data_IF_567625921190
#
_entry.id   IF_567625921190
#
_cell.length_a   1.000
_cell.length_b   1.000
_cell.length_c   1.000
_cell.angle_alpha   90.00
_cell.angle_beta   90.00
_cell.angle_gamma   90.00
#
_symmetry.space_group_name_H-M   'P 1'
#
loop_
_entity.id
_entity.type
_entity.pdbx_description
1 polymer ?
#
# COMPACT_ATOMS: atom_id res chain seq x y z
N UNK A 1 12.79 7.32 -8.96
CA UNK A 1 12.49 6.24 -8.03
C UNK A 1 12.70 6.34 -7.22
N UNK A 2 12.57 6.69 -5.57
CA UNK A 2 13.11 6.74 -4.11
C UNK A 2 13.21 5.44 -3.82
N UNK A 3 14.35 5.25 -2.30
CA UNK A 3 14.48 3.80 -2.20
C UNK A 3 13.12 3.26 -1.62
N UNK A 4 12.52 4.03 -0.78
CA UNK A 4 11.11 3.43 -0.29
C UNK A 4 10.52 2.48 -1.56
N UNK A 5 9.77 3.61 -2.56
CA UNK A 5 8.89 3.07 -3.34
C UNK A 5 9.74 2.11 -4.24
N UNK A 6 11.11 2.11 -4.79
CA UNK A 6 11.67 0.32 -4.82
C UNK A 6 11.35 -0.62 -4.06
N UNK A 7 11.93 -0.51 -2.55
CA UNK A 7 11.84 -1.54 -2.18
C UNK A 7 10.17 -1.88 -2.03
N UNK A 8 9.06 -0.76 -1.62
CA UNK A 8 7.75 -1.78 -1.46
C UNK A 8 7.27 -2.48 -3.09
N UNK A 9 7.90 -1.64 -3.86
CA UNK A 9 7.40 -2.13 -5.27
C UNK A 9 7.93 -3.71 -5.39
N UNK A 10 9.24 -3.94 -5.22
CA UNK A 10 9.68 -5.28 -5.09
C UNK A 10 9.11 -6.21 -4.28
N UNK A 11 8.59 -5.93 -2.94
CA UNK A 11 8.06 -6.51 -1.94
C UNK A 11 6.66 -6.82 -2.25
N UNK A 12 5.51 -6.12 -2.70
CA UNK A 12 4.57 -6.51 -3.47
C UNK A 12 4.49 -7.35 -4.70
N UNK A 13 5.29 -7.01 -5.32
CA UNK A 13 5.64 -7.71 -6.95
C UNK A 13 6.06 -9.62 -6.51
N UNK A 14 6.43 -9.40 -5.13
CA UNK A 14 7.12 -10.82 -4.90
C UNK A 14 5.66 -11.98 -4.62
N UNK A 15 5.89 -13.26 -4.92
CA UNK A 15 5.06 -14.02 -4.45
C UNK A 15 4.68 -14.12 -3.02
N UNK A 16 3.57 -14.11 -2.52
CA UNK A 16 2.86 -14.17 -1.07
C UNK A 16 3.29 -13.06 -0.26
N UNK A 17 3.59 -12.06 -0.93
CA UNK A 17 3.95 -10.86 0.21
C UNK A 17 2.97 -10.34 1.22
N UNK A 18 3.13 -10.46 2.34
CA UNK A 18 2.02 -10.23 3.55
C UNK A 18 2.02 -8.15 3.76
N UNK A 19 0.80 -7.92 3.10
CA UNK A 19 0.35 -6.27 3.16
C UNK A 19 0.25 -5.99 4.55
N UNK A 20 0.24 -6.48 5.81
CA UNK A 20 -0.02 -5.77 6.89
C UNK A 20 1.01 -5.17 7.40
N UNK A 21 0.91 -3.97 7.88
CA UNK A 21 1.70 -3.15 8.60
C UNK A 21 2.87 -3.37 9.04
N UNK A 22 2.53 -4.22 10.06
CA UNK A 22 3.49 -5.22 10.83
C UNK A 22 4.71 -5.93 9.98
N UNK A 23 4.03 -6.50 9.01
CA UNK A 23 4.82 -7.48 7.60
C UNK A 23 5.88 -6.36 7.00
N UNK A 24 5.30 -4.89 6.19
CA UNK A 24 5.98 -4.22 5.98
C UNK A 24 7.19 -3.32 7.22
N UNK A 25 6.82 -3.37 7.97
CA UNK A 25 7.84 -2.18 9.13
C UNK A 25 9.10 -3.34 8.83
N UNK A 26 8.86 -5.00 9.29
CA UNK A 26 10.02 -6.00 9.30
C UNK A 26 10.76 -6.27 8.24
N UNK A 27 9.92 -6.24 7.01
CA UNK A 27 10.68 -6.63 5.93
C UNK A 27 11.11 -5.71 4.70
N UNK A 28 10.46 -4.58 4.82
CA UNK A 28 10.84 -3.71 4.01
C UNK A 28 11.01 -2.15 4.57
N UNK A 29 10.18 -1.17 5.48
CA UNK A 29 10.40 -0.06 6.41
C UNK A 29 11.64 -0.09 7.07
N UNK A 30 11.65 -1.04 7.79
CA UNK A 30 12.20 -1.35 9.24
C UNK A 30 13.91 -1.56 9.01
N UNK A 31 14.02 -2.11 8.14
CA UNK A 31 15.76 -2.24 7.45
C UNK A 31 15.97 -0.59 6.70
N UNK A 32 15.03 0.11 6.14
CA UNK A 32 15.18 1.21 5.72
C UNK A 32 15.58 2.81 6.51
N UNK A 33 14.69 2.39 7.46
CA UNK A 33 14.26 3.50 8.71
C UNK A 33 14.87 3.08 9.94
N UNK A 34 13.96 2.68 10.35
CA UNK A 34 13.84 1.61 11.80
C UNK A 34 13.09 1.11 12.12
N UNK A 35 13.15 -0.23 12.99
CA UNK A 35 12.52 -1.23 13.53
C UNK A 35 11.41 -0.44 14.53
N UNK A 36 10.92 0.98 14.94
CA UNK A 36 10.58 0.88 15.82
C UNK A 36 9.38 1.17 15.16
N UNK A 37 9.12 1.79 14.52
CA UNK A 37 8.44 2.51 13.65
C UNK A 37 6.87 2.37 13.66
N UNK A 38 5.67 2.84 14.26
CA UNK A 38 4.32 2.44 14.25
C UNK A 38 3.41 2.93 13.11
N UNK A 39 2.20 2.45 13.56
CA UNK A 39 1.47 2.15 12.67
C UNK A 39 1.64 3.56 11.65
N UNK A 40 1.21 4.76 12.19
CA UNK A 40 0.99 6.04 11.64
C UNK A 40 2.45 6.27 10.99
N UNK A 41 3.83 5.93 11.26
CA UNK A 41 4.74 5.90 10.58
C UNK A 41 4.69 5.07 9.34
N UNK A 42 4.70 4.00 9.36
CA UNK A 42 4.35 3.07 7.74
C UNK A 42 3.28 4.01 7.46
N UNK A 43 2.16 4.04 7.97
CA UNK A 43 1.29 4.50 6.99
C UNK A 43 1.55 5.74 6.48
N UNK A 44 2.15 6.95 6.66
CA UNK A 44 2.96 8.00 6.23
C UNK A 44 3.80 7.58 5.14
N UNK A 45 4.75 7.03 5.44
CA UNK A 45 5.70 6.24 4.66
C UNK A 45 5.37 5.73 3.29
N UNK A 46 4.28 5.17 3.31
CA UNK A 46 3.79 3.75 2.09
C UNK A 46 3.28 5.07 1.34
N UNK A 47 1.89 6.05 2.00
CA UNK A 47 1.58 7.39 1.36
C UNK A 47 2.29 8.12 0.48
N UNK A 48 3.17 8.58 1.22
CA UNK A 48 4.59 9.20 0.03
C UNK A 48 4.67 8.34 -1.00
N UNK A 49 4.90 7.22 -0.51
CA UNK A 49 5.59 6.41 -1.38
C UNK A 49 4.22 6.26 -2.86
N UNK A 50 3.24 6.15 -2.28
CA UNK A 50 2.23 5.95 -3.11
C UNK A 50 1.55 6.93 -4.24
N UNK A 51 1.63 8.34 -3.55
CA UNK A 51 1.90 9.50 -3.68
C UNK A 51 2.71 9.98 -5.40
N UNK A 52 4.12 8.96 -5.06
CA UNK A 52 5.22 9.46 -5.66
C UNK A 52 4.76 8.75 -7.32
N UNK A 53 4.16 7.20 -7.13
CA UNK A 53 3.54 6.79 -8.03
C UNK A 53 2.32 6.92 -8.51
N UNK A 54 1.63 7.88 -7.65
CA UNK A 54 0.80 8.63 -9.03
C UNK A 54 1.11 9.81 -9.88
N UNK A 55 1.73 10.36 -9.57
CA UNK A 55 2.40 11.70 -10.13
C UNK A 55 3.19 11.30 -11.14
N UNK A 56 4.02 10.52 -10.85
CA UNK A 56 5.16 10.23 -12.22
C UNK A 56 4.20 9.19 -13.64
N UNK A 57 4.29 9.28 -14.71
CA UNK A 57 3.41 9.62 -15.48
C UNK A 57 3.63 7.99 -16.27
N UNK A 58 5.23 7.46 -15.89
CA UNK A 58 5.23 6.24 -16.31
C UNK A 58 4.85 5.34 -15.59
N UNK A 59 4.13 5.47 -14.68
CA UNK A 59 3.34 4.38 -13.66
C UNK A 59 2.03 4.04 -14.18
N UNK A 60 1.25 3.19 -14.56
CA UNK A 60 0.47 2.82 -15.08
C UNK A 60 -0.20 2.18 -13.66
N UNK A 61 -0.77 2.95 -13.37
CA UNK A 61 -1.63 2.57 -11.80
C UNK A 61 -2.98 2.31 -12.27
N UNK A 62 -3.73 1.14 -11.97
CA UNK A 62 -4.97 0.75 -11.82
C UNK A 62 -6.09 1.99 -10.71
N UNK A 63 -7.27 3.04 -11.28
CA UNK A 63 -7.28 4.07 -10.99
C UNK A 63 -7.25 4.96 -10.17
N UNK A 64 -5.78 5.19 -10.98
CA UNK A 64 -5.48 6.49 -10.68
C UNK A 64 -5.99 8.00 -10.82
N UNK A 65 -7.11 8.18 -11.77
CA UNK A 65 -7.84 9.34 -11.27
C UNK A 65 -9.28 8.90 -10.46
N UNK A 66 -9.21 7.86 -9.88
CA UNK A 66 -9.92 7.60 -8.88
C UNK A 66 -9.51 6.99 -7.57
N UNK A 67 -8.15 7.59 -7.64
CA UNK A 67 -7.37 7.26 -6.10
C UNK A 67 -7.77 7.29 -4.43
N UNK A 68 -8.36 8.43 -4.62
CA UNK A 68 -8.48 9.61 -3.39
C UNK A 68 -9.84 8.81 -2.65
N UNK A 69 -10.72 8.90 -3.84
CA UNK A 69 -12.31 7.86 -3.41
C UNK A 69 -12.31 6.54 -3.46
N UNK A 70 -10.89 5.74 -3.69
CA UNK A 70 -11.39 4.13 -3.49
C UNK A 70 -9.99 4.02 -2.27
N UNK A 71 -9.38 5.49 -1.80
CA UNK A 71 -8.48 5.14 -0.87
C UNK A 71 -9.62 5.30 0.78
N UNK A 72 -10.47 6.11 0.53
CA UNK A 72 -11.82 6.27 1.39
C UNK A 72 -12.55 5.55 1.50
N UNK A 73 -12.72 5.21 0.34
CA UNK A 73 -13.84 4.12 0.67
C UNK A 73 -13.15 2.33 1.07
N UNK A 74 -11.51 2.09 1.08
CA UNK A 74 -11.22 1.06 1.22
C UNK A 74 -11.73 0.57 2.58
N UNK A 75 -11.94 0.94 4.01
CA UNK A 75 -12.22 0.23 4.73
C UNK A 75 -13.47 -0.69 4.83
N UNK A 76 -13.94 0.03 3.77
CA UNK A 76 -15.66 -0.28 3.69
C UNK A 76 -16.21 -1.03 2.30
N UNK A 77 -15.23 -0.91 1.33
CA UNK A 77 -16.04 -1.53 -0.01
C UNK A 77 -14.04 -2.12 -1.03
N UNK A 78 -14.57 -3.14 -1.65
CA UNK A 78 -13.55 -3.65 -2.23
C UNK A 78 -12.86 -5.15 -1.96
N UNK A 79 -11.36 -5.06 -2.19
CA UNK A 79 -10.61 -6.61 -1.89
C UNK A 79 -9.97 -6.33 -0.62
N UNK A 80 -9.91 -5.05 -0.32
CA UNK A 80 -9.59 -4.54 1.02
C UNK A 80 -10.59 -4.02 2.05
N UNK A 81 -11.34 -4.57 1.52
CA UNK A 81 -12.69 -4.09 2.31
C UNK A 81 -12.04 -4.98 4.12
N UNK A 82 -12.85 -4.52 5.02
CA UNK A 82 -12.89 -4.86 6.78
C UNK A 82 -13.97 -5.91 6.73
N UNK A 83 -14.97 -5.80 6.02
CA UNK A 83 -15.63 -6.89 5.75
C UNK A 83 -16.09 -7.20 4.32
N UNK A 84 -16.29 -8.42 3.75
CA UNK A 84 -16.30 -8.84 2.19
C UNK A 84 -17.73 -8.21 1.45
N UNK A 85 -19.06 -7.89 2.57
CA UNK A 85 -20.19 -7.56 2.39
C UNK A 85 -20.19 -5.93 2.63
N UNK A 86 -18.94 -5.38 2.86
CA UNK A 86 -19.07 -4.00 3.73
C UNK A 86 -19.57 -3.94 5.09
N UNK A 87 -19.81 -2.86 5.83
CA UNK A 87 -20.46 -2.31 7.01
C UNK A 87 -21.76 -2.91 7.58
N UNK A 88 -22.64 -3.57 7.86
CA UNK A 88 -24.29 -4.35 8.17
C UNK A 88 -24.69 -3.43 8.60
N UNK A 89 -24.20 -2.28 9.50
CA UNK A 89 -25.08 -1.46 9.85
C UNK A 89 -24.01 0.30 10.60
N UNK A 90 -24.53 1.51 10.63
CA UNK A 90 -24.16 2.37 10.96
C UNK A 90 -22.91 1.84 12.22
N UNK A 91 -23.35 1.29 13.23
CA UNK A 91 -22.93 0.91 14.00
C UNK A 91 -21.63 -0.18 14.53
N UNK A 92 -21.26 -0.39 13.35
CA UNK A 92 -20.52 -1.23 13.26
C UNK A 92 -18.96 -0.76 13.62
N UNK A 93 -18.08 -1.43 14.43
CA UNK A 93 -17.13 -0.90 14.91
C UNK A 93 -15.39 -1.65 14.41
N UNK A 94 -15.23 -0.94 14.12
CA UNK A 94 -13.53 -1.24 13.82
C UNK A 94 -12.70 -0.92 14.20
N UNK A 95 -11.16 -1.22 15.14
CA UNK A 95 -10.27 -1.13 15.55
C UNK A 95 -9.28 -0.24 14.49
N UNK A 96 -8.45 0.83 14.69
CA UNK A 96 -7.79 1.94 14.37
C UNK A 96 -6.56 0.65 13.15
N UNK A 97 -6.16 -0.27 13.72
CA UNK A 97 -5.44 -0.84 13.17
C UNK A 97 -6.51 -1.75 11.49
N UNK A 98 -7.34 -2.27 11.95
CA UNK A 98 -7.99 -2.56 11.27
C UNK A 98 -8.60 -1.56 9.69
N UNK A 99 -8.77 -0.16 10.05
CA UNK A 99 -9.69 0.88 9.29
C UNK A 99 -8.02 1.41 8.55
N UNK A 100 -6.73 1.58 9.06
CA UNK A 100 -5.77 2.11 8.46
C UNK A 100 -4.79 0.67 7.95
N UNK A 101 -5.20 -0.08 8.44
CA UNK A 101 -4.55 -1.08 7.34
C UNK A 101 -5.37 -1.44 6.15
N UNK A 102 -6.83 -1.45 6.18
CA UNK A 102 -7.55 -1.22 4.88
C UNK A 102 -7.20 -0.82 3.77
N UNK A 103 -6.46 0.65 3.86
CA UNK A 103 -6.30 2.04 3.51
C UNK A 103 -4.44 1.47 2.94
N UNK A 104 -3.53 1.14 3.89
CA UNK A 104 -2.41 -0.12 3.35
C UNK A 104 -2.73 -0.76 2.53
N UNK A 105 -3.19 -2.07 2.49
CA UNK A 105 -3.65 -2.91 2.00
C UNK A 105 -4.24 -2.47 0.29
N UNK A 106 -4.97 -1.17 0.24
CA UNK A 106 -5.35 -1.08 -0.98
C UNK A 106 -4.35 -0.44 -1.87
N UNK A 107 -2.92 0.62 -1.00
CA UNK A 107 -2.17 1.37 -1.47
C UNK A 107 -1.30 0.18 -2.03
N UNK A 108 -1.37 -0.83 -1.24
CA UNK A 108 0.04 -2.05 -2.11
C UNK A 108 -0.42 -2.50 -2.88
N UNK A 109 -2.09 -2.84 -3.21
CA UNK A 109 -2.75 -3.69 -4.38
C UNK A 109 -2.61 -3.12 -5.59
N UNK A 110 -2.95 -1.66 -5.31
CA UNK A 110 -2.50 -0.77 -6.49
C UNK A 110 -0.89 -0.58 -6.90
N UNK A 111 -0.18 -0.47 -6.04
CA UNK A 111 1.48 -0.88 -6.59
C UNK A 111 1.46 -2.33 -7.52
N UNK A 112 1.10 -3.39 -6.67
CA UNK A 112 1.29 -4.53 -7.22
C UNK A 112 1.41 -4.49 -8.47
N UNK A 113 -0.04 -4.23 -8.70
CA UNK A 113 -0.89 -4.23 -10.27
C UNK A 113 -0.27 -3.17 -11.15
N UNK A 114 0.67 -2.16 -10.53
CA UNK A 114 1.29 -1.22 -11.30
C UNK A 114 1.94 -1.81 -12.51
N UNK A 115 1.58 -1.22 -13.81
CA UNK A 115 3.04 -1.80 -14.81
C UNK A 115 4.31 -0.75 -15.09
N UNK A 116 5.58 -1.60 -14.44
CA UNK A 116 6.55 -1.37 -14.14
C UNK A 116 7.72 -1.65 -15.11
N UNK A 117 7.53 -1.64 -16.30
CA UNK A 117 8.35 -2.60 -17.46
C UNK A 117 9.46 -1.76 -17.68
N UNK A 118 9.46 -0.40 -17.40
CA UNK A 118 10.34 0.75 -17.99
C UNK A 118 11.38 0.67 -16.87
N UNK A 119 11.29 0.15 -15.37
CA UNK A 119 11.85 0.40 -14.48
C UNK A 119 12.23 -1.42 -13.89
N UNK A 120 11.93 -1.93 -15.07
CA UNK A 120 11.86 -3.27 -14.53
C UNK A 120 14.05 -3.55 -13.71
N UNK A 121 14.80 -3.16 -14.82
CA UNK A 121 16.46 -3.12 -13.91
C UNK A 121 16.14 -2.84 -12.96
N UNK A 122 16.06 -1.61 -12.42
CA UNK A 122 16.19 -0.90 -11.32
C UNK A 122 15.27 -1.66 -10.13
N UNK A 123 14.21 -2.61 -10.02
CA UNK A 123 13.41 -3.49 -9.23
C UNK A 123 14.71 -4.98 -9.23
N UNK A 124 15.05 -5.13 -10.46
CA UNK A 124 15.84 -6.37 -10.64
C UNK A 124 17.22 -6.54 -9.69
N UNK A 125 17.71 -5.25 -9.52
CA UNK A 125 19.35 -5.03 -8.91
C UNK A 125 19.09 -5.10 -7.42
N UNK A 126 19.79 -6.14 -6.60
CA UNK A 126 19.60 -5.77 -5.05
C UNK A 126 19.73 -4.39 -4.65
#
# INVERSE_FOLDING_TARGET
MNQTLKALLRYVKAAGSDTTWIALREHVLGPIYHREMKLVDVLFVVLQAYEQALFEPRFELPGRYTASLDLLLAPIRGSSSLDVVGPLDVQTQYSVEQFYGAMIAKMLSDLRLTRVDWCAEELQRA
#
